data_IF_683570178806
#
_entry.id   IF_683570178806
#
_cell.length_a   1.000
_cell.length_b   1.000
_cell.length_c   1.000
_cell.angle_alpha   90.00
_cell.angle_beta   90.00
_cell.angle_gamma   90.00
#
_symmetry.space_group_name_H-M   'P 1'
#
loop_
_entity.id
_entity.type
_entity.pdbx_description
1 polymer ?
#
# COMPACT_ATOMS: atom_id res chain seq x y z
N UNK A 1 -41.24 -36.08 -24.17
CA UNK A 1 -41.48 -35.25 -23.33
C UNK A 1 -39.53 -35.42 -22.88
N UNK A 2 -38.57 -34.97 -23.32
CA UNK A 2 -37.20 -35.21 -22.61
C UNK A 2 -36.82 -34.18 -23.00
N UNK A 3 -36.66 -32.99 -23.59
CA UNK A 3 -35.78 -32.03 -23.89
C UNK A 3 -36.01 -31.01 -23.21
N UNK A 4 -36.75 -30.59 -22.31
CA UNK A 4 -36.91 -29.35 -21.84
C UNK A 4 -36.32 -29.57 -20.57
N UNK A 5 -35.73 -30.50 -19.81
CA UNK A 5 -34.86 -30.18 -18.99
C UNK A 5 -33.31 -29.79 -18.65
N UNK A 6 -32.83 -30.43 -20.08
CA UNK A 6 -31.37 -29.98 -20.07
C UNK A 6 -31.08 -28.61 -20.21
N UNK A 7 -31.77 -27.76 -20.60
CA UNK A 7 -31.34 -26.07 -21.08
C UNK A 7 -31.31 -25.19 -20.00
N UNK A 8 -31.97 -25.51 -18.58
CA UNK A 8 -32.37 -25.23 -17.21
C UNK A 8 -30.99 -25.48 -16.44
N UNK A 9 -30.77 -26.92 -16.57
CA UNK A 9 -29.54 -27.18 -16.18
C UNK A 9 -28.36 -26.63 -16.23
N UNK A 10 -28.23 -26.28 -17.69
CA UNK A 10 -26.75 -25.49 -18.64
C UNK A 10 -26.78 -24.35 -17.79
N UNK A 11 -28.08 -23.96 -17.71
CA UNK A 11 -27.70 -21.98 -17.99
C UNK A 11 -27.88 -21.84 -16.03
N UNK A 12 -28.16 -22.76 -15.00
CA UNK A 12 -28.20 -22.88 -13.86
C UNK A 12 -26.60 -23.02 -13.43
N UNK A 13 -25.38 -23.78 -14.12
CA UNK A 13 -24.62 -24.27 -13.84
C UNK A 13 -23.54 -23.24 -14.35
N UNK A 14 -24.06 -22.46 -15.80
CA UNK A 14 -23.31 -21.22 -16.27
C UNK A 14 -23.38 -20.05 -15.27
N UNK A 15 -24.71 -19.91 -14.53
CA UNK A 15 -25.19 -18.84 -13.47
C UNK A 15 -24.62 -19.07 -12.24
N UNK A 16 -24.24 -20.13 -11.71
CA UNK A 16 -23.25 -20.65 -10.53
C UNK A 16 -21.66 -20.42 -10.92
N UNK A 17 -21.17 -20.67 -12.24
CA UNK A 17 -19.73 -20.33 -12.31
C UNK A 17 -19.43 -18.97 -12.89
N UNK A 18 -20.57 -18.03 -13.48
CA UNK A 18 -20.12 -16.78 -13.63
C UNK A 18 -20.34 -16.36 -11.77
N UNK A 19 -21.41 -16.02 -11.59
CA UNK A 19 -21.66 -15.95 -9.66
C UNK A 19 -20.41 -16.55 -9.37
N UNK A 20 -19.69 -17.53 -9.46
CA UNK A 20 -18.75 -17.92 -8.62
C UNK A 20 -17.17 -17.04 -8.68
N UNK A 21 -17.28 -16.72 -10.22
CA UNK A 21 -16.26 -16.08 -10.86
C UNK A 21 -16.31 -14.86 -10.61
N UNK A 22 -17.93 -14.38 -10.39
CA UNK A 22 -17.49 -12.73 -9.66
C UNK A 22 -17.62 -12.76 -8.47
N UNK A 23 -17.74 -14.00 -7.62
CA UNK A 23 -17.54 -13.87 -6.39
C UNK A 23 -15.90 -14.06 -6.09
N UNK A 24 -14.99 -14.67 -7.01
CA UNK A 24 -13.68 -14.74 -6.96
C UNK A 24 -12.87 -14.01 -7.88
N UNK A 25 -13.61 -13.39 -8.57
CA UNK A 25 -13.56 -11.76 -9.19
C UNK A 25 -13.52 -10.73 -8.42
N UNK A 26 -14.58 -10.47 -7.46
CA UNK A 26 -14.83 -9.95 -6.34
C UNK A 26 -13.42 -10.04 -4.88
N UNK A 27 -13.29 -11.37 -4.98
CA UNK A 27 -12.84 -11.79 -3.46
C UNK A 27 -10.65 -11.71 -3.94
N UNK A 28 -10.51 -11.52 -5.66
CA UNK A 28 -9.33 -10.61 -6.40
C UNK A 28 -9.90 -9.20 -6.71
N UNK A 29 -11.00 -8.39 -6.49
CA UNK A 29 -11.21 -7.61 -6.94
C UNK A 29 -10.46 -6.32 -5.27
N UNK A 30 -9.91 -7.10 -3.88
CA UNK A 30 -9.52 -6.77 -2.89
C UNK A 30 -7.73 -6.86 -3.15
N UNK A 31 -7.58 -7.65 -4.62
CA UNK A 31 -6.08 -7.60 -4.43
C UNK A 31 -5.93 -7.06 -5.29
N UNK A 32 -5.03 -6.24 -4.62
CA UNK A 32 -3.89 -5.25 -5.87
C UNK A 32 -3.10 -5.62 -6.67
N UNK A 33 -2.53 -7.22 -5.91
CA UNK A 33 -1.27 -8.02 -6.63
C UNK A 33 -1.69 -9.52 -6.43
N UNK A 34 -1.01 -10.21 -7.13
CA UNK A 34 -0.90 -11.27 -7.40
C UNK A 34 -0.05 -12.05 -5.69
N UNK A 35 -0.31 -13.23 -5.14
CA UNK A 35 0.90 -13.47 -4.15
C UNK A 35 2.04 -13.31 -4.08
N UNK A 36 2.14 -13.72 -5.91
CA UNK A 36 4.22 -13.80 -6.26
C UNK A 36 4.39 -12.14 -6.24
N UNK A 37 3.70 -11.72 -6.85
CA UNK A 37 3.90 -9.83 -6.87
C UNK A 37 3.80 -9.36 -5.26
N UNK A 38 3.40 -9.87 -4.41
CA UNK A 38 3.78 -9.25 -2.63
C UNK A 38 4.52 -9.99 -2.42
N UNK A 39 4.84 -11.02 -2.60
CA UNK A 39 6.29 -12.11 -1.90
C UNK A 39 7.12 -10.95 -2.51
N UNK A 40 7.22 -10.50 -3.52
CA UNK A 40 8.13 -9.35 -4.41
C UNK A 40 8.89 -8.30 -4.31
N UNK A 41 7.18 -7.95 -3.84
CA UNK A 41 6.74 -6.29 -3.01
C UNK A 41 7.22 -6.53 -2.12
N UNK A 42 7.24 -7.37 -1.16
CA UNK A 42 7.60 -7.00 0.35
C UNK A 42 8.95 -7.50 1.00
N UNK A 43 9.56 -8.31 -0.16
CA UNK A 43 10.89 -8.47 -0.13
C UNK A 43 11.57 -7.17 -0.62
N UNK A 44 10.91 -6.30 -1.60
CA UNK A 44 11.64 -5.51 -1.89
C UNK A 44 11.46 -3.51 -0.71
N UNK A 45 10.55 -4.16 0.01
CA UNK A 45 10.22 -3.17 1.22
C UNK A 45 11.48 -3.24 2.13
N UNK A 46 11.26 -4.66 2.61
CA UNK A 46 12.06 -4.96 3.40
C UNK A 46 13.87 -4.99 3.07
N UNK A 47 14.37 -4.69 1.93
CA UNK A 47 15.26 -4.16 1.26
C UNK A 47 15.60 -2.95 1.43
N UNK A 48 14.67 -2.25 0.76
CA UNK A 48 14.97 -0.73 1.05
C UNK A 48 14.57 -0.60 2.38
N UNK A 49 14.13 -0.63 3.75
CA UNK A 49 13.75 -0.52 5.21
C UNK A 49 15.32 -0.48 5.85
N UNK A 50 15.96 -1.83 5.18
CA UNK A 50 17.35 -2.09 5.59
C UNK A 50 18.19 -1.09 5.13
N UNK A 51 18.39 -0.64 3.71
CA UNK A 51 19.07 0.30 3.40
C UNK A 51 18.67 1.49 4.43
N UNK A 52 18.32 2.26 4.12
CA UNK A 52 17.14 3.60 4.92
C UNK A 52 17.85 3.18 6.89
N UNK A 53 17.58 1.89 7.42
CA UNK A 53 18.43 1.65 9.14
C UNK A 53 19.85 2.29 8.95
N UNK A 54 20.35 1.46 7.47
CA UNK A 54 21.90 1.51 7.63
C UNK A 54 22.73 2.60 7.14
N UNK A 55 22.00 3.33 6.61
CA UNK A 55 22.34 4.92 6.37
C UNK A 55 21.98 5.93 7.47
N UNK A 56 20.68 5.94 8.08
CA UNK A 56 21.30 6.47 9.21
C UNK A 56 21.88 5.56 10.55
N UNK A 57 22.00 4.62 10.92
CA UNK A 57 23.54 4.30 11.26
C UNK A 57 24.46 5.06 11.10
N UNK A 58 25.31 4.71 9.81
CA UNK A 58 26.10 5.57 8.91
C UNK A 58 26.14 7.22 9.18
N UNK A 59 25.46 8.20 9.48
CA UNK A 59 24.80 9.45 9.95
C UNK A 59 25.03 9.41 11.13
N UNK A 60 24.52 8.60 11.95
CA UNK A 60 24.49 8.91 13.44
C UNK A 60 26.23 8.78 14.24
N UNK A 61 26.69 7.55 13.17
CA UNK A 61 28.05 7.47 13.43
C UNK A 61 28.87 8.54 13.22
N UNK A 62 28.43 9.27 12.18
CA UNK A 62 29.81 10.23 11.49
C UNK A 62 29.27 11.47 12.52
N UNK A 63 27.97 12.29 12.70
CA UNK A 63 27.85 13.29 13.59
C UNK A 63 27.08 13.18 15.38
N UNK A 64 27.38 14.00 16.34
CA UNK A 64 26.75 13.88 17.28
C UNK A 64 25.60 14.10 17.32
N UNK A 65 24.95 13.40 18.76
CA UNK A 65 23.33 13.63 19.01
C UNK A 65 22.44 14.78 17.90
N UNK A 66 21.85 14.12 17.56
CA UNK A 66 20.55 15.21 16.97
C UNK A 66 19.54 14.11 16.75
N UNK A 67 18.36 14.20 17.38
CA UNK A 67 16.88 13.78 17.67
C UNK A 67 16.43 13.32 16.13
N UNK A 68 15.72 12.31 15.87
CA UNK A 68 15.45 12.33 14.76
C UNK A 68 14.01 13.55 14.09
N UNK A 69 14.70 14.41 13.68
CA UNK A 69 13.14 15.33 13.00
C UNK A 69 12.83 15.20 11.70
N UNK A 70 12.01 15.32 11.46
CA UNK A 70 10.74 14.75 10.41
C UNK A 70 11.64 15.49 9.33
N UNK A 71 12.39 16.64 9.20
CA UNK A 71 13.17 17.00 8.31
C UNK A 71 14.36 15.78 7.94
N UNK A 72 15.12 15.34 9.21
CA UNK A 72 16.07 14.17 8.58
C UNK A 72 15.72 13.41 8.21
N UNK A 73 13.80 12.84 8.67
CA UNK A 73 12.96 11.71 7.70
C UNK A 73 12.95 12.08 6.29
N UNK A 74 12.85 13.35 5.93
CA UNK A 74 12.14 13.69 4.36
C UNK A 74 13.65 13.79 3.36
N UNK A 75 14.71 13.92 4.23
CA UNK A 75 15.92 13.73 3.44
C UNK A 75 16.44 12.17 3.35
N UNK A 76 15.92 11.32 4.54
CA UNK A 76 16.57 10.10 4.47
C UNK A 76 15.78 9.32 3.57
N UNK A 77 14.13 9.94 2.84
CA UNK A 77 13.18 8.93 1.79
C UNK A 77 13.68 9.84 0.61
N UNK A 78 14.19 10.80 0.36
CA UNK A 78 14.50 11.38 -1.16
C UNK A 78 14.32 10.77 -2.20
N UNK A 79 14.58 9.10 -2.14
CA UNK A 79 14.33 7.93 -2.95
C UNK A 79 13.23 7.80 -3.76
N UNK A 80 12.08 7.83 -2.44
CA UNK A 80 10.90 7.73 -2.65
C UNK A 80 9.86 8.82 -2.78
N UNK A 81 10.10 9.63 -2.50
CA UNK A 81 9.78 11.10 -2.76
C UNK A 81 10.07 11.58 -4.51
N UNK A 82 11.46 11.19 -5.07
CA UNK A 82 11.90 10.99 -6.27
C UNK A 82 10.89 10.11 -7.03
N UNK A 83 10.95 9.18 -6.62
CA UNK A 83 10.02 7.89 -7.21
C UNK A 83 8.41 8.57 -7.23
N UNK A 84 7.76 9.03 -6.72
CA UNK A 84 6.40 9.80 -6.60
C UNK A 84 6.85 10.79 -7.46
N UNK A 85 7.54 11.21 -7.50
CA UNK A 85 7.52 12.72 -8.52
C UNK A 85 7.27 12.11 -9.50
N UNK A 86 8.66 11.23 -10.33
CA UNK A 86 8.53 10.81 -11.65
C UNK A 86 7.14 10.00 -11.87
N UNK A 87 6.75 9.37 -11.35
CA UNK A 87 5.35 8.68 -11.63
C UNK A 87 3.93 8.81 -11.53
N UNK A 88 4.09 10.07 -10.50
CA UNK A 88 2.75 10.80 -10.36
C UNK A 88 2.92 12.02 -11.12
N UNK A 89 3.73 12.55 -11.35
CA UNK A 89 3.95 13.73 -12.45
C UNK A 89 3.41 15.09 -11.36
N UNK A 90 3.61 15.10 -10.37
CA UNK A 90 3.10 16.00 -9.51
C UNK A 90 4.23 16.05 -8.16
N UNK A 91 3.62 17.17 -7.44
CA UNK A 91 4.76 17.35 -6.08
C UNK A 91 4.45 16.41 -4.94
N UNK A 92 5.27 15.45 -4.41
CA UNK A 92 5.28 14.43 -3.53
C UNK A 92 4.15 14.81 -2.29
N UNK A 93 4.44 15.64 -1.62
CA UNK A 93 3.70 16.49 -0.75
C UNK A 93 2.35 16.16 -0.98
N UNK A 94 1.87 16.64 -2.66
CA UNK A 94 0.24 17.08 -3.14
C UNK A 94 -0.03 15.80 -3.34
N UNK A 95 0.97 14.89 -3.71
CA UNK A 95 0.53 13.21 -4.00
C UNK A 95 -0.17 12.46 -2.73
N UNK A 96 1.30 12.48 -2.01
CA UNK A 96 1.10 11.93 -0.33
C UNK A 96 -0.57 12.51 -0.08
N UNK A 97 -1.12 14.06 -0.34
CA UNK A 97 -1.69 14.49 0.59
C UNK A 97 -3.59 13.81 0.15
N UNK A 98 -3.43 13.62 -1.53
CA UNK A 98 -4.21 12.77 -2.19
C UNK A 98 -4.54 11.62 -1.65
N UNK A 99 -3.25 10.70 -1.46
CA UNK A 99 -3.56 9.26 -1.35
C UNK A 99 -3.87 9.48 0.24
N UNK A 100 -3.53 10.20 1.12
CA UNK A 100 -3.75 10.36 2.49
C UNK A 100 -5.50 10.11 2.79
N UNK A 101 -5.89 11.36 2.26
CA UNK A 101 -7.23 11.57 1.86
C UNK A 101 -8.04 10.59 1.06
N UNK A 102 -7.65 9.86 0.50
CA UNK A 102 -8.75 8.61 -0.70
C UNK A 102 -8.11 7.68 0.60
N UNK A 103 -6.56 7.35 1.81
CA UNK A 103 -6.64 6.30 2.56
C UNK A 103 -6.66 6.39 3.95
N UNK A 104 -7.72 7.85 4.17
CA UNK A 104 -7.91 8.00 5.76
C UNK A 104 -8.79 6.90 6.54
N UNK A 105 -9.82 6.78 5.76
CA UNK A 105 -10.40 5.25 6.04
C UNK A 105 -9.72 3.81 6.24
N UNK A 106 -8.59 3.81 6.01
CA UNK A 106 -8.02 2.44 5.53
C UNK A 106 -6.70 2.68 6.64
N UNK A 107 -5.63 3.82 6.84
CA UNK A 107 -5.04 4.13 7.44
C UNK A 107 -4.93 4.97 8.90
N UNK A 108 -6.05 5.58 8.70
CA UNK A 108 -6.21 6.70 10.01
C UNK A 108 -7.17 6.67 10.78
N UNK A 109 -8.65 5.73 10.51
CA UNK A 109 -9.19 6.00 11.19
C UNK A 109 -8.81 4.85 12.60
N UNK A 110 -9.18 5.03 13.26
CA UNK A 110 -8.56 4.37 15.15
C UNK A 110 -9.39 3.11 14.35
N UNK A 111 -10.31 2.58 14.19
CA UNK A 111 -11.51 1.41 14.01
C UNK A 111 -10.33 0.79 12.57
N UNK A 112 -9.47 0.87 12.22
CA UNK A 112 -9.23 0.22 10.81
C UNK A 112 -7.65 -0.80 11.32
N UNK A 113 -8.30 -1.80 10.93
CA UNK A 113 -7.48 -2.93 11.41
C UNK A 113 -5.93 -2.47 10.99
N UNK A 114 -5.56 -2.30 10.02
CA UNK A 114 -3.86 -1.27 9.88
C UNK A 114 -3.54 -0.80 11.23
N UNK A 115 -4.12 0.38 11.60
CA UNK A 115 -4.17 1.25 12.51
C UNK A 115 -3.85 0.77 14.29
N UNK A 116 -5.10 -0.57 14.06
CA UNK A 116 -4.67 -1.42 15.42
C UNK A 116 -3.84 -2.62 15.03
N UNK A 117 -3.36 -2.66 14.05
CA UNK A 117 -2.20 -3.85 13.88
C UNK A 117 -0.98 -2.76 14.59
N UNK A 118 -0.90 -1.90 13.85
CA UNK A 118 -0.09 -0.42 14.49
C UNK A 118 0.52 -0.09 15.79
N UNK A 119 -0.89 -0.04 16.59
CA UNK A 119 -0.60 0.40 17.73
C UNK A 119 -0.42 -1.06 18.42
N UNK A 120 -1.21 -1.69 18.32
CA UNK A 120 -0.99 -3.60 19.40
C UNK A 120 0.10 -3.80 19.05
N UNK A 121 1.03 -3.78 17.80
CA UNK A 121 2.43 -4.88 17.61
C UNK A 121 3.62 -3.65 17.49
N UNK A 122 3.13 -2.50 16.82
CA UNK A 122 4.50 -2.10 16.22
C UNK A 122 4.98 -2.17 14.54
N UNK A 123 4.75 -3.70 14.92
CA UNK A 123 5.18 -4.34 12.94
C UNK A 123 3.99 -4.40 12.48
N UNK A 124 3.70 -4.12 10.91
CA UNK A 124 3.36 -4.63 10.14
C UNK A 124 3.52 -5.23 9.63
N UNK A 125 2.93 -6.49 8.90
CA UNK A 125 3.40 -7.40 7.95
C UNK A 125 3.20 -6.33 6.59
N UNK A 126 4.32 -6.55 6.08
CA UNK A 126 4.17 -5.96 4.35
C UNK A 126 3.35 -5.76 3.74
N UNK A 127 2.71 -7.30 3.56
CA UNK A 127 1.91 -7.55 2.66
C UNK A 127 0.26 -7.19 2.79
N UNK A 128 0.36 -6.54 4.06
CA UNK A 128 -0.84 -5.98 4.57
C UNK A 128 -0.91 -4.26 4.18
N UNK A 129 0.22 -3.59 4.35
CA UNK A 129 0.41 -2.57 3.88
C UNK A 129 0.62 -2.25 2.48
N UNK A 130 1.02 -3.30 1.58
CA UNK A 130 0.99 -3.12 -0.19
C UNK A 130 -0.23 -3.39 -0.52
N UNK A 131 -1.34 -4.24 0.48
CA UNK A 131 -2.63 -4.58 -0.60
C UNK A 131 -3.59 -3.30 -0.40
N UNK A 132 -3.19 -3.06 0.96
CA UNK A 132 -3.99 -1.49 1.23
C UNK A 132 -3.97 -0.48 0.37
N UNK A 133 -2.41 -0.44 0.55
CA UNK A 133 -1.88 1.39 -0.39
C UNK A 133 -2.46 0.89 -2.23
N UNK A 134 -2.25 -0.74 -2.25
CA UNK A 134 -2.18 -0.53 -4.00
C UNK A 134 -3.28 -0.71 -4.03
N UNK A 135 -4.61 -1.28 -3.46
CA UNK A 135 -6.15 -0.98 -3.36
C UNK A 135 -6.37 0.70 -3.57
N UNK A 136 -5.50 1.59 -2.74
CA UNK A 136 -6.05 3.28 -2.71
C UNK A 136 -5.44 3.33 -4.18
N UNK A 137 -4.08 3.04 -4.62
CA UNK A 137 -3.38 4.02 -5.90
C UNK A 137 -4.34 3.24 -7.38
N UNK A 138 -5.08 2.05 -7.67
CA UNK A 138 -6.28 1.54 -7.93
C UNK A 138 -7.17 2.36 -8.54
N UNK A 139 -7.59 2.75 -6.95
CA UNK A 139 -9.02 4.03 -6.87
C UNK A 139 -8.60 5.09 -7.44
N UNK A 140 -6.98 5.23 -7.74
CA UNK A 140 -6.39 6.88 -8.13
C UNK A 140 -6.08 6.56 -9.49
N UNK A 141 -6.40 5.56 -9.98
CA UNK A 141 -6.29 4.85 -11.53
C UNK A 141 -4.53 4.57 -11.87
N UNK A 142 -3.99 4.21 -10.99
CA UNK A 142 -2.74 3.71 -11.29
C UNK A 142 -2.93 1.88 -11.46
N UNK A 143 -1.87 1.40 -12.25
CA UNK A 143 -2.34 0.43 -13.01
C UNK A 143 -0.39 -0.06 -13.18
N UNK A 144 -0.26 -1.74 -13.22
CA UNK A 144 0.97 -2.11 -13.62
C UNK A 144 2.20 -1.49 -12.92
N UNK A 145 3.16 -1.82 -13.79
CA UNK A 145 4.53 -1.17 -12.94
C UNK A 145 4.47 0.16 -12.31
N UNK A 146 3.53 1.48 -12.73
CA UNK A 146 3.59 2.50 -12.12
C UNK A 146 2.78 2.49 -10.88
N UNK A 147 1.87 1.26 -10.75
CA UNK A 147 1.22 0.74 -9.60
C UNK A 147 2.17 -0.12 -8.01
N UNK A 148 2.98 -0.53 -9.23
CA UNK A 148 4.03 -1.66 -7.92
C UNK A 148 4.83 -0.48 -7.28
N UNK A 149 5.64 0.16 -8.53
CA UNK A 149 6.58 1.08 -7.75
C UNK A 149 6.14 2.07 -6.64
N UNK A 150 4.42 2.85 -6.55
CA UNK A 150 4.72 3.67 -6.13
C UNK A 150 3.84 2.99 -4.42
N UNK A 151 2.94 1.92 -4.95
CA UNK A 151 2.94 1.09 -3.69
C UNK A 151 4.11 0.86 -2.91
N UNK A 152 5.32 0.54 -3.27
CA UNK A 152 6.64 0.39 -2.15
C UNK A 152 7.04 1.56 -1.97
N UNK A 153 7.29 2.46 -2.62
CA UNK A 153 7.28 4.10 -2.48
C UNK A 153 6.78 4.38 -1.21
N UNK A 154 5.59 4.05 -1.56
CA UNK A 154 4.55 5.21 -0.35
C UNK A 154 4.42 4.13 1.03
N UNK A 155 4.93 2.74 0.80
CA UNK A 155 4.66 1.39 1.95
C UNK A 155 5.86 1.84 2.76
N UNK A 156 7.21 2.09 2.16
CA UNK A 156 8.29 2.19 2.77
C UNK A 156 8.47 3.71 3.96
N UNK A 157 7.81 4.72 2.90
CA UNK A 157 7.67 6.32 3.22
C UNK A 157 6.74 6.12 4.92
N UNK A 158 5.55 5.60 4.58
CA UNK A 158 4.67 4.87 5.47
C UNK A 158 5.33 4.57 7.00
N UNK A 159 5.61 3.37 6.62
CA UNK A 159 6.53 2.45 7.77
C UNK A 159 7.69 3.48 8.45
N UNK A 160 8.71 3.92 7.33
CA UNK A 160 9.69 4.98 8.17
C UNK A 160 9.20 6.09 8.80
N UNK A 161 8.19 6.86 8.76
CA UNK A 161 7.66 8.29 9.14
C UNK A 161 6.17 7.54 10.11
N UNK A 162 6.08 6.40 9.99
CA UNK A 162 4.91 6.09 10.98
C UNK A 162 3.37 6.42 10.83
N UNK A 163 2.97 5.55 10.77
CA UNK A 163 1.46 5.76 10.48
C UNK A 163 0.21 7.00 11.01
N UNK A 164 0.80 7.34 12.41
CA UNK A 164 0.62 8.50 13.01
C UNK A 164 0.76 9.61 12.80
N UNK A 165 2.05 9.96 12.35
CA UNK A 165 2.64 11.18 12.13
C UNK A 165 2.37 11.38 10.32
N UNK A 166 2.24 10.57 9.66
CA UNK A 166 1.55 10.48 8.45
C UNK A 166 0.28 11.00 8.14
N UNK A 167 -0.17 10.31 9.13
CA UNK A 167 -1.83 10.24 8.87
C UNK A 167 -2.28 11.99 9.62
N UNK A 168 -1.21 12.37 10.51
CA UNK A 168 -1.32 13.88 11.26
C UNK A 168 -0.96 14.67 9.93
N UNK A 169 -0.32 14.28 9.26
CA UNK A 169 0.82 15.26 8.14
C UNK A 169 -0.44 14.99 7.23
N UNK A 170 -0.89 14.30 6.62
CA UNK A 170 -1.26 14.18 5.38
C UNK A 170 -3.10 13.24 5.08
N UNK A 171 -3.45 13.35 5.88
CA UNK A 171 -5.20 13.12 6.24
C UNK A 171 -6.01 14.11 6.98
N UNK A 172 -5.00 15.36 7.39
CA UNK A 172 -5.59 16.65 8.15
C UNK A 172 -6.50 17.34 7.20
N UNK A 173 -7.76 17.32 7.29
CA UNK A 173 -8.46 18.38 6.90
C UNK A 173 -8.14 19.75 6.37
#
# INVERSE_FOLDING_TARGET
MFLASLASLASLAFKRVYLFLISESKRNLMMSFTTEEMTLLSAQMDEQLRELRDLEKQLKSGASKSGSSLADEELLLDKQRKEIKEIAKESPDSFLHKCGNKAKEILCQESSELSKQWQKWGDIRNEDVLEKLGSVLLIMGYSGAALQILTVAISVYVIRVGLNAFCEKYCAD
#
